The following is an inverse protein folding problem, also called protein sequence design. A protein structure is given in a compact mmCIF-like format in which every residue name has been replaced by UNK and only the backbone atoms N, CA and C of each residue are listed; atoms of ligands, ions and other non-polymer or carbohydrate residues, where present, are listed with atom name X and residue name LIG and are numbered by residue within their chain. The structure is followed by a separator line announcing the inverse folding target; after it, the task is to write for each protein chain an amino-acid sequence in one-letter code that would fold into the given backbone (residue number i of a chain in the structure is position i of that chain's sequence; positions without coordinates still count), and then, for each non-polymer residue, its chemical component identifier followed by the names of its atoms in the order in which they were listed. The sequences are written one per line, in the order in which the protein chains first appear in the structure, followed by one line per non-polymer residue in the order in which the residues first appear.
data_IF_460726356486
#
_entry.id   IF_460726356486
#
_cell.length_a   1.000
_cell.length_b   1.000
_cell.length_c   1.000
_cell.angle_alpha   90.00
_cell.angle_beta   90.00
_cell.angle_gamma   90.00
#
_symmetry.space_group_name_H-M   'P 1'
#
loop_
_entity.id
_entity.type
_entity.pdbx_description
1 polymer ?
#
# COMPACT_ATOMS: atom_id res chain seq x y z
N UNK A 1 -20.99 -3.43 -13.77
CA UNK A 1 -20.10 -3.87 -14.22
C UNK A 1 -19.19 -3.31 -12.65
N UNK A 2 -17.69 -4.41 -13.18
CA UNK A 2 -16.56 -4.67 -11.72
C UNK A 2 -15.32 -4.08 -12.05
N UNK A 3 -14.85 -3.76 -11.55
CA UNK A 3 -13.07 -3.62 -11.06
C UNK A 3 -12.28 -4.33 -10.01
N UNK A 4 -11.18 -4.49 -10.73
CA UNK A 4 -10.15 -4.62 -9.44
C UNK A 4 -9.24 -4.48 -9.44
N UNK A 5 -8.39 -4.18 -8.51
CA UNK A 5 -7.00 -3.62 -8.43
C UNK A 5 -5.69 -4.46 -7.44
N UNK A 6 -4.99 -4.86 -8.09
CA UNK A 6 -3.92 -5.07 -7.41
C UNK A 6 -3.07 -4.37 -6.72
N UNK A 7 -3.35 -4.86 -5.27
CA UNK A 7 -2.76 -4.11 -4.12
C UNK A 7 -1.81 -4.96 -2.83
N UNK A 8 -1.22 -5.94 -3.86
CA UNK A 8 -0.07 -6.72 -2.88
C UNK A 8 1.81 -6.90 -3.76
N UNK A 9 2.41 -7.45 -2.98
CA UNK A 9 4.00 -7.19 -3.05
C UNK A 9 4.45 -6.87 -1.89
N UNK A 10 5.45 -7.36 -1.68
CA UNK A 10 6.71 -7.55 -0.56
C UNK A 10 7.27 -5.93 -0.09
N UNK A 11 6.93 -5.26 -0.94
CA UNK A 11 7.46 -3.55 -0.68
C UNK A 11 8.53 -3.58 -0.18
N UNK A 12 9.70 -4.51 -0.24
CA UNK A 12 11.18 -4.74 0.48
C UNK A 12 12.13 -3.11 0.26
N UNK A 13 11.58 -2.29 -1.01
CA UNK A 13 12.37 -0.73 -1.14
C UNK A 13 12.20 -0.36 -0.13
N UNK A 14 10.63 -0.06 0.36
CA UNK A 14 10.28 0.63 1.58
C UNK A 14 10.51 0.15 3.19
N UNK A 15 11.46 -0.70 3.36
CA UNK A 15 11.35 -1.31 4.49
C UNK A 15 12.54 -0.06 5.30
N UNK A 16 11.87 -0.15 6.65
CA UNK A 16 11.32 -0.59 7.87
C UNK A 16 9.53 -0.66 7.72
N UNK A 17 9.12 0.45 6.98
CA UNK A 17 7.70 1.03 6.47
C UNK A 17 6.53 -0.15 5.76
N UNK A 18 7.34 -1.07 5.48
CA UNK A 18 6.78 -1.89 4.77
C UNK A 18 6.68 -3.71 5.73
N UNK A 19 7.51 -3.82 6.77
CA UNK A 19 7.66 -5.12 7.56
C UNK A 19 6.76 -5.44 8.30
N UNK A 20 5.17 -4.04 8.68
CA UNK A 20 3.74 -5.34 9.33
C UNK A 20 3.24 -4.42 8.91
N UNK A 21 3.21 -3.39 7.55
CA UNK A 21 1.96 -2.79 6.93
C UNK A 21 2.11 -3.20 5.52
N UNK A 22 1.16 -3.26 4.64
CA UNK A 22 1.43 -2.92 3.54
C UNK A 22 1.32 -1.79 2.63
N UNK A 23 2.45 -1.88 1.98
CA UNK A 23 2.53 -0.15 0.73
C UNK A 23 1.43 0.41 0.71
N UNK A 24 0.34 -0.31 0.16
CA UNK A 24 -0.92 0.78 -0.35
C UNK A 24 -1.82 1.23 0.52
N UNK A 25 -1.00 1.01 2.03
CA UNK A 25 -2.21 1.38 3.35
C UNK A 25 -1.51 2.47 3.98
N UNK A 26 -0.22 2.59 3.54
CA UNK A 26 0.87 3.93 3.77
C UNK A 26 0.18 5.45 3.57
N UNK A 27 0.15 6.32 4.31
CA UNK A 27 -0.03 7.44 4.36
C UNK A 27 0.52 8.38 3.21
N UNK A 28 -0.71 8.48 2.55
CA UNK A 28 -0.12 10.05 1.34
C UNK A 28 -0.98 11.36 2.29
N UNK A 29 -0.37 12.35 2.57
CA UNK A 29 -0.82 12.93 3.54
C UNK A 29 -2.00 12.60 4.70
N UNK A 30 -2.92 12.80 3.92
CA UNK A 30 -4.38 12.78 5.11
C UNK A 30 -4.92 10.90 4.55
N UNK A 31 -4.22 10.60 3.50
CA UNK A 31 -5.07 9.60 3.20
C UNK A 31 -4.47 8.09 2.55
N UNK A 32 -4.88 6.98 3.29
CA UNK A 32 -4.18 5.75 2.61
C UNK A 32 -3.75 5.82 0.66
N UNK A 33 -3.00 5.34 0.49
CA UNK A 33 -2.25 5.33 -0.95
C UNK A 33 -3.27 4.43 -1.74
N UNK A 34 -3.89 3.68 -1.57
CA UNK A 34 -5.37 2.52 -1.89
C UNK A 34 -6.29 3.60 -2.49
N UNK A 35 -6.94 5.18 -1.78
CA UNK A 35 -7.88 5.93 -1.68
C UNK A 35 -7.26 7.02 -3.22
#
# INVERSE_FOLDING_TARGET
MKCVVLAGGLGTRLLPLTKITNRHLLPILDKPMIL
#
